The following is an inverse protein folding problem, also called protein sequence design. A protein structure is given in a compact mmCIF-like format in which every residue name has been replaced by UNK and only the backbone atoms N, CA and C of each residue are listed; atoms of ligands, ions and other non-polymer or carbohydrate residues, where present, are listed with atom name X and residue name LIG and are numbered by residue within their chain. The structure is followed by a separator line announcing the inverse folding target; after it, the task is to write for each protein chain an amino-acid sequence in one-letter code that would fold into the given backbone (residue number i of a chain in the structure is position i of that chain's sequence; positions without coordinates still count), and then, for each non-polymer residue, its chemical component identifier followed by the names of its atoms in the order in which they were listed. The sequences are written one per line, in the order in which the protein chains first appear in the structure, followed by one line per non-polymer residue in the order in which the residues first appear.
data_IF_644068112941
#
_entry.id   IF_644068112941
#
_cell.length_a   1.000
_cell.length_b   1.000
_cell.length_c   1.000
_cell.angle_alpha   90.00
_cell.angle_beta   90.00
_cell.angle_gamma   90.00
#
_symmetry.space_group_name_H-M   'P 1'
#
loop_
_entity.id
_entity.type
_entity.pdbx_description
1 polymer ?
#
# COMPACT_ATOMS: atom_id res chain seq x y z
N UNK A 1 -1.01 -0.80 -1.91
CA UNK A 1 -0.53 -2.30 -1.43
C UNK A 1 -0.80 -1.99 0.28
N UNK A 2 0.28 -1.34 0.40
CA UNK A 2 0.59 -1.51 1.70
C UNK A 2 -0.29 -0.82 2.89
N UNK A 3 -1.41 -0.24 3.02
CA UNK A 3 -2.69 0.25 3.45
C UNK A 3 -3.70 -1.21 3.15
N UNK A 4 -3.65 -1.51 2.02
CA UNK A 4 -4.19 -3.43 2.00
C UNK A 4 -4.16 -4.16 2.58
N UNK A 5 -2.79 -4.20 2.99
CA UNK A 5 -2.06 -5.22 3.33
C UNK A 5 -2.30 -5.07 5.27
N UNK A 6 -2.56 -3.96 5.41
CA UNK A 6 -2.55 -3.06 6.80
C UNK A 6 -4.47 -4.04 6.98
N UNK A 7 -5.02 -3.77 6.13
CA UNK A 7 -6.11 -3.87 6.53
C UNK A 7 -6.38 -5.55 6.68
N UNK A 8 -5.96 -6.43 5.79
CA UNK A 8 -6.10 -7.41 5.90
C UNK A 8 -5.62 -8.24 6.75
N UNK A 9 -4.05 -7.85 7.23
CA UNK A 9 -3.56 -7.97 8.28
C UNK A 9 -4.91 -7.67 10.09
N UNK A 10 -5.21 -6.59 9.92
CA UNK A 10 -6.09 -6.08 10.85
C UNK A 10 -7.41 -6.97 11.02
N UNK A 11 -7.77 -7.71 9.92
CA UNK A 11 -9.10 -8.46 9.67
C UNK A 11 -8.42 -10.17 10.36
N UNK A 12 -7.20 -10.50 10.25
CA UNK A 12 -6.38 -12.05 11.16
C UNK A 12 -6.27 -11.48 12.01
N UNK A 13 -5.79 -10.60 12.28
CA UNK A 13 -5.72 -10.07 14.07
C UNK A 13 -6.94 -10.05 14.86
N UNK A 14 -8.22 -9.25 14.30
CA UNK A 14 -9.25 -9.50 14.61
C UNK A 14 -10.20 -11.20 14.76
N UNK A 15 -9.99 -11.85 14.20
CA UNK A 15 -10.29 -13.09 13.71
C UNK A 15 -11.28 -13.77 14.90
N UNK A 16 -11.25 -13.81 15.65
CA UNK A 16 -11.67 -14.24 16.94
C UNK A 16 -12.64 -13.75 17.89
N UNK A 17 -12.49 -12.49 17.38
CA UNK A 17 -13.49 -11.39 17.47
C UNK A 17 -14.83 -11.19 16.95
N UNK A 18 -16.03 -11.04 17.34
CA UNK A 18 -17.31 -11.20 17.07
C UNK A 18 -17.68 -9.86 15.72
N UNK A 19 -18.44 -10.17 15.24
CA UNK A 19 -19.04 -9.52 13.79
C UNK A 19 -19.76 -8.09 14.12
N UNK A 20 -19.87 -7.95 15.27
CA UNK A 20 -20.64 -6.40 16.10
C UNK A 20 -19.22 -5.84 16.77
N UNK A 21 -17.73 -6.33 16.89
CA UNK A 21 -17.07 -5.80 17.92
C UNK A 21 -16.96 -4.72 16.73
N UNK A 22 -16.42 -3.18 17.68
CA UNK A 22 -16.27 -2.15 17.29
C UNK A 22 -14.67 -1.99 16.63
N UNK A 23 -13.87 -3.07 16.63
CA UNK A 23 -12.59 -2.71 15.51
C UNK A 23 -13.18 -3.47 14.23
N UNK A 24 -13.80 -4.46 14.64
CA UNK A 24 -14.36 -5.35 13.48
C UNK A 24 -15.13 -4.38 12.61
N UNK A 25 -16.04 -3.83 13.17
CA UNK A 25 -16.91 -2.90 12.26
C UNK A 25 -16.36 -1.75 11.62
N UNK A 26 -14.61 -1.04 12.60
CA UNK A 26 -14.67 0.21 11.94
C UNK A 26 -13.35 -0.36 10.51
N UNK A 27 -12.99 -1.71 10.94
CA UNK A 27 -11.99 -1.92 9.23
C UNK A 27 -13.27 -2.30 8.51
N UNK A 28 -14.15 -3.04 8.43
CA UNK A 28 -15.06 -2.59 7.21
C UNK A 28 -15.36 -1.71 6.58
N UNK A 29 -15.98 -0.59 8.04
CA UNK A 29 -16.33 0.89 7.63
C UNK A 29 -14.96 1.13 6.66
N UNK A 30 -13.64 0.94 6.86
CA UNK A 30 -12.71 1.36 6.95
C UNK A 30 -11.86 1.10 5.16
N UNK A 31 -12.23 -0.09 5.05
CA UNK A 31 -10.62 -0.87 4.17
C UNK A 31 -9.33 -0.38 3.78
N UNK A 32 -10.26 0.87 3.05
CA UNK A 32 -9.25 1.79 2.48
C UNK A 32 -9.15 3.11 2.43
N UNK A 33 -8.46 3.89 3.11
CA UNK A 33 -8.49 5.85 2.87
C UNK A 33 -7.70 5.97 1.94
N UNK A 34 -7.69 7.23 2.04
CA UNK A 34 -7.24 8.02 0.48
C UNK A 34 -6.33 8.73 1.81
N UNK A 35 -5.89 9.34 2.60
CA UNK A 35 -5.29 10.35 3.06
C UNK A 35 -4.23 9.31 3.91
N UNK A 36 -2.96 10.62 4.24
CA UNK A 36 -1.56 9.81 4.92
C UNK A 36 -0.84 10.93 5.32
N UNK A 37 0.06 10.60 5.99
CA UNK A 37 0.91 11.84 6.60
C UNK A 37 2.41 11.38 5.66
N UNK A 38 3.25 12.45 6.06
CA UNK A 38 4.61 12.16 5.42
C UNK A 38 5.31 11.12 5.44
N UNK A 39 5.64 11.00 6.76
CA UNK A 39 6.06 9.94 7.26
C UNK A 39 6.22 8.51 6.64
N UNK A 40 4.78 8.08 6.21
CA UNK A 40 4.28 6.86 5.18
C UNK A 40 4.78 7.26 4.03
N UNK A 41 4.87 8.20 3.08
CA UNK A 41 5.44 8.72 1.99
C UNK A 41 7.21 8.70 2.04
N UNK A 42 7.64 9.09 3.19
CA UNK A 42 9.15 8.77 3.39
C UNK A 42 9.41 7.21 3.15
N UNK A 43 8.76 6.02 4.30
CA UNK A 43 8.80 4.87 3.84
C UNK A 43 8.56 4.20 2.41
N UNK A 44 7.67 4.84 1.75
CA UNK A 44 7.72 3.97 0.75
C UNK A 44 8.63 4.64 0.11
N UNK A 45 9.22 5.77 -0.42
CA UNK A 45 10.41 6.49 -0.99
C UNK A 45 11.88 5.45 -0.62
N UNK A 46 11.65 5.60 0.74
CA UNK A 46 13.14 4.96 0.67
C UNK A 46 12.89 3.14 0.59
N UNK A 47 11.53 2.49 1.02
CA UNK A 47 11.18 1.18 0.67
C UNK A 47 11.59 0.85 -0.93
N UNK A 48 10.79 1.86 -2.12
CA UNK A 48 10.89 1.31 -3.18
C UNK A 48 11.18 2.24 -4.07
N UNK A 49 11.82 3.50 -3.88
CA UNK A 49 12.73 4.76 -4.44
C UNK A 49 11.62 5.49 -5.62
N UNK A 50 11.58 6.12 -6.32
CA UNK A 50 11.00 6.42 -7.63
C UNK A 50 11.52 6.57 -8.66
N UNK A 51 10.45 6.82 -9.56
CA UNK A 51 10.55 6.89 -10.81
C UNK A 51 9.88 8.11 -11.52
N UNK A 52 10.63 8.88 -12.35
CA UNK A 52 10.58 10.19 -13.14
C UNK A 52 9.26 9.61 -13.94
N UNK A 53 8.58 10.92 -14.42
CA UNK A 53 7.06 10.93 -14.79
C UNK A 53 6.93 10.58 -16.48
N UNK A 54 8.14 10.33 -17.23
CA UNK A 54 8.67 10.00 -18.26
C UNK A 54 8.76 8.45 -18.47
N UNK A 55 8.92 7.89 -17.12
CA UNK A 55 9.09 6.03 -16.92
C UNK A 55 8.10 5.67 -16.40
N UNK A 56 6.52 6.39 -15.99
CA UNK A 56 5.76 5.75 -15.76
C UNK A 56 5.11 7.14 -15.47
N UNK A 57 4.26 7.57 -17.05
CA UNK A 57 3.12 8.40 -17.10
C UNK A 57 1.92 7.97 -16.55
N UNK A 58 0.97 9.36 -16.53
CA UNK A 58 -0.18 9.57 -15.87
C UNK A 58 -1.00 8.83 -16.65
N UNK A 59 -2.07 7.89 -16.15
CA UNK A 59 -3.00 7.27 -16.52
C UNK A 59 -4.26 7.87 -16.35
N UNK A 60 -5.10 7.72 -17.05
CA UNK A 60 -6.34 8.21 -16.65
C UNK A 60 -6.84 7.90 -15.39
N UNK A 61 -7.15 6.54 -14.83
CA UNK A 61 -7.19 6.30 -13.36
C UNK A 61 -6.38 6.45 -12.38
N UNK A 62 -5.27 7.84 -12.55
CA UNK A 62 -4.45 8.03 -11.80
C UNK A 62 -4.94 9.31 -11.36
N UNK A 63 -5.37 10.32 -12.33
CA UNK A 63 -5.95 11.26 -12.47
C UNK A 63 -7.80 11.16 -11.86
N UNK A 64 -8.38 10.11 -12.24
CA UNK A 64 -9.64 9.81 -11.34
C UNK A 64 -10.05 8.81 -11.06
N UNK A 65 -9.35 8.46 -9.55
CA UNK A 65 -9.33 7.48 -8.94
C UNK A 65 -10.39 7.07 -8.10
N UNK A 66 -11.64 7.74 -8.37
CA UNK A 66 -13.02 7.36 -7.43
C UNK A 66 -13.33 5.90 -7.61
N UNK A 67 -13.30 5.21 -8.72
CA UNK A 67 -13.88 4.09 -9.24
C UNK A 67 -13.00 2.78 -8.91
N UNK A 68 -11.50 3.35 -9.06
CA UNK A 68 -10.83 2.35 -8.95
C UNK A 68 -10.78 2.01 -7.44
N UNK A 69 -10.71 3.12 -6.34
CA UNK A 69 -10.59 3.42 -4.89
C UNK A 69 -11.86 2.65 -4.64
N UNK A 70 -13.26 2.77 -5.31
CA UNK A 70 -14.64 2.12 -4.95
C UNK A 70 -14.48 0.18 -5.16
N UNK A 71 -13.63 -0.24 -6.09
CA UNK A 71 -13.73 -1.19 -6.62
C UNK A 71 -12.72 -2.01 -5.36
N UNK A 72 -11.32 -1.35 -5.49
CA UNK A 72 -10.81 -1.46 -4.34
C UNK A 72 -11.22 -1.90 -2.76
N UNK A 73 -11.84 -0.99 -2.75
CA UNK A 73 -12.94 -1.31 -0.94
C UNK A 73 -13.71 -2.44 -0.95
N UNK A 74 -14.52 -2.70 -2.27
CA UNK A 74 -14.84 -3.87 -2.32
C UNK A 74 -14.61 -5.35 -2.16
N UNK A 75 -13.55 -5.30 -2.72
CA UNK A 75 -12.61 -6.26 -3.30
C UNK A 75 -11.84 -6.44 -1.35
N UNK A 76 -11.32 -5.42 -0.81
CA UNK A 76 -11.02 -5.48 0.04
C UNK A 76 -11.98 -6.44 1.32
N UNK A 77 -13.12 -5.54 1.19
CA UNK A 77 -14.67 -6.28 2.09
C UNK A 77 -14.77 -7.96 1.46
N UNK A 78 -15.04 -8.10 0.48
CA UNK A 78 -14.86 -9.42 -0.04
C UNK A 78 -13.82 -10.28 0.80
N UNK A 79 -12.69 -9.96 0.23
CA UNK A 79 -11.83 -10.78 0.94
C UNK A 79 -11.41 -10.57 2.58
N UNK A 80 -11.61 -9.65 3.32
CA UNK A 80 -12.23 -9.95 4.66
C UNK A 80 -12.83 -10.56 5.28
N UNK A 81 -14.33 -10.51 4.62
CA UNK A 81 -15.11 -11.79 5.04
C UNK A 81 -14.95 -13.11 4.64
N UNK A 82 -14.16 -13.23 3.46
CA UNK A 82 -13.56 -14.77 3.24
C UNK A 82 -12.79 -14.95 4.06
N UNK A 83 -11.58 -14.31 4.68
CA UNK A 83 -10.79 -14.60 5.70
C UNK A 83 -11.78 -14.79 6.85
N UNK A 84 -12.28 -14.28 7.15
CA UNK A 84 -13.46 -14.47 8.93
C UNK A 84 -13.90 -15.88 8.58
N UNK A 85 -14.63 -15.72 7.77
CA UNK A 85 -15.92 -16.95 6.90
C UNK A 85 -14.27 -18.27 7.14
N UNK A 86 -13.31 -18.43 6.76
CA UNK A 86 -12.31 -19.09 6.53
C UNK A 86 -12.63 -19.74 7.69
N UNK A 87 -11.80 -18.35 8.93
CA UNK A 87 -11.37 -19.09 10.26
C UNK A 87 -12.92 -19.38 11.03
N UNK A 88 -13.91 -18.97 10.91
CA UNK A 88 -14.95 -19.74 11.58
C UNK A 88 -15.40 -21.07 11.22
N UNK A 89 -15.37 -21.00 10.02
CA UNK A 89 -15.67 -22.96 9.30
C UNK A 89 -14.11 -23.77 9.96
N UNK A 90 -13.34 -23.34 10.09
CA UNK A 90 -12.17 -23.70 10.34
C UNK A 90 -12.38 -24.25 12.10
N UNK A 91 -13.05 -23.45 12.92
CA UNK A 91 -13.12 -23.47 14.12
C UNK A 91 -11.81 -24.15 15.14
N UNK A 92 -10.88 -23.86 14.84
CA UNK A 92 -9.43 -24.12 15.44
C UNK A 92 -9.99 -24.31 17.43
N UNK A 93 -9.41 -25.21 17.64
CA UNK A 93 -9.57 -25.84 19.21
C UNK A 93 -7.90 -25.41 19.58
N UNK A 94 -7.70 -24.53 20.66
CA UNK A 94 -6.49 -24.37 21.21
C UNK A 94 -5.55 -23.62 20.49
N UNK A 95 -4.59 -22.91 21.16
CA UNK A 95 -3.41 -22.27 20.83
C UNK A 95 -2.66 -22.72 19.45
N UNK A 96 -2.06 -24.18 19.29
CA UNK A 96 -1.61 -24.49 18.57
C UNK A 96 -2.44 -24.62 17.05
N UNK A 97 -3.64 -24.96 17.37
CA UNK A 97 -4.96 -25.00 15.84
C UNK A 97 -4.91 -23.89 15.74
N UNK A 98 -4.96 -22.58 16.37
CA UNK A 98 -5.33 -21.38 15.93
C UNK A 98 -3.71 -20.59 15.51
N UNK A 99 -2.77 -21.10 15.33
CA UNK A 99 -1.01 -20.68 15.02
C UNK A 99 -1.62 -21.18 13.99
N UNK A 100 -1.79 -22.44 13.49
CA UNK A 100 -1.53 -23.08 12.29
C UNK A 100 -2.69 -22.26 11.45
N UNK A 101 -3.92 -22.33 12.05
CA UNK A 101 -4.89 -21.51 11.11
C UNK A 101 -4.56 -20.29 10.72
N UNK A 102 -3.73 -19.37 11.38
CA UNK A 102 -3.23 -18.01 11.39
C UNK A 102 -2.05 -18.37 9.84
N UNK A 103 -1.44 -19.25 10.03
CA UNK A 103 -0.22 -19.39 8.59
C UNK A 103 -1.41 -19.68 7.83
N UNK A 104 -2.41 -20.19 7.69
CA UNK A 104 -3.29 -20.53 6.47
C UNK A 104 -4.06 -18.65 5.82
N UNK A 105 -4.43 -18.67 6.84
CA UNK A 105 -5.20 -16.83 6.26
C UNK A 105 -3.81 -15.96 6.32
N UNK A 106 -2.61 -16.30 6.41
CA UNK A 106 -1.66 -15.52 5.80
C UNK A 106 -1.25 -15.96 4.06
N UNK A 107 -1.38 -16.97 3.99
CA UNK A 107 -1.04 -17.54 2.78
C UNK A 107 -2.14 -16.92 1.89
N UNK A 108 -3.29 -17.02 2.20
CA UNK A 108 -4.69 -16.54 1.70
C UNK A 108 -4.38 -14.89 1.33
N UNK A 109 -4.25 -14.34 2.32
CA UNK A 109 -3.83 -12.46 2.39
C UNK A 109 -2.71 -12.70 1.10
N UNK A 110 -1.51 -13.51 1.02
CA UNK A 110 -1.15 -13.09 -0.17
C UNK A 110 -1.72 -13.05 -1.56
N UNK A 111 -2.56 -14.07 -1.39
CA UNK A 111 -3.09 -14.47 -3.17
C UNK A 111 -4.16 -13.15 -3.29
N UNK A 112 -4.45 -12.67 -1.78
CA UNK A 112 -5.80 -11.51 -2.22
C UNK A 112 -4.71 -10.40 -2.25
N UNK A 113 -3.69 -10.14 -1.83
CA UNK A 113 -2.82 -9.30 -2.42
C UNK A 113 -1.73 -9.22 -3.90
N UNK A 114 -2.15 -10.31 -4.54
CA UNK A 114 -1.49 -10.51 -5.81
C UNK A 114 -2.91 -9.86 -6.71
N UNK A 115 -4.27 -10.06 -6.11
CA UNK A 115 -5.50 -9.65 -6.76
C UNK A 115 -5.58 -8.14 -6.72
N UNK A 116 -5.09 -7.59 -5.96
CA UNK A 116 -5.19 -6.32 -5.53
C UNK A 116 -3.98 -5.74 -6.65
N UNK A 117 -2.81 -6.09 -6.76
CA UNK A 117 -2.07 -5.72 -7.29
C UNK A 117 -2.27 -5.49 -8.75
N UNK A 118 -3.09 -7.24 -9.23
CA UNK A 118 -3.44 -6.76 -10.41
C UNK A 118 -4.53 -5.39 -10.78
N UNK A 119 -5.10 -5.71 -10.28
CA UNK A 119 -6.35 -4.04 -10.16
C UNK A 119 -5.70 -2.98 -10.34
N UNK A 120 -4.57 -2.84 -9.42
CA UNK A 120 -4.10 -1.43 -9.39
C UNK A 120 -3.01 -1.17 -10.60
N UNK A 121 -2.20 -2.73 -11.18
CA UNK A 121 -1.43 -2.80 -12.26
C UNK A 121 -2.26 -2.08 -13.53
N UNK A 122 -3.31 -2.67 -13.83
CA UNK A 122 -4.57 -2.63 -14.74
C UNK A 122 -5.07 -1.14 -14.72
N UNK A 123 -5.01 -0.57 -13.77
CA UNK A 123 -5.58 0.96 -13.29
C UNK A 123 -4.02 1.81 -13.96
N UNK A 124 -3.24 1.17 -13.25
CA UNK A 124 -1.91 2.75 -13.01
C UNK A 124 -1.10 2.19 -14.25
N UNK A 125 -1.00 1.23 -14.54
CA UNK A 125 0.20 0.37 -15.31
C UNK A 125 1.31 -0.31 -14.42
N UNK A 126 2.24 -0.86 -15.08
CA UNK A 126 2.96 -1.54 -13.43
C UNK A 126 4.35 -0.61 -13.57
N UNK A 127 5.07 -0.27 -12.25
CA UNK A 127 6.13 0.41 -12.20
C UNK A 127 7.31 -0.24 -12.50
N UNK A 128 8.12 0.31 -13.58
CA UNK A 128 9.11 -0.56 -14.23
C UNK A 128 10.30 -0.69 -13.50
N UNK A 129 10.68 -1.73 -13.41
CA UNK A 129 11.98 -2.15 -12.61
C UNK A 129 13.39 -1.52 -12.79
N UNK A 130 13.06 -1.34 -14.39
CA UNK A 130 14.64 -0.59 -14.47
C UNK A 130 13.57 0.77 -16.04
N UNK A 131 14.74 1.79 -15.85
CA UNK A 131 14.73 2.62 -16.91
C UNK A 131 15.50 3.48 -17.05
N UNK A 132 15.25 3.94 -18.31
CA UNK A 132 16.61 5.03 -18.63
C UNK A 132 15.76 6.34 -18.54
N UNK A 133 16.78 7.18 -18.30
CA UNK A 133 16.82 8.59 -18.01
C UNK A 133 17.81 9.31 -18.50
N UNK A 134 17.04 10.58 -19.32
CA UNK A 134 17.51 11.13 -20.30
C UNK A 134 17.53 12.73 -19.67
N UNK A 135 19.15 13.02 -19.13
CA UNK A 135 19.34 14.41 -18.90
C UNK A 135 19.74 15.39 -19.99
N UNK A 136 19.02 16.87 -19.89
CA UNK A 136 19.15 17.74 -21.18
C UNK A 136 19.87 18.45 -20.08
N UNK A 137 20.61 19.47 -20.96
CA UNK A 137 20.76 20.63 -20.51
C UNK A 137 19.44 22.03 -21.26
N UNK A 138 20.33 22.72 -20.30
CA UNK A 138 18.85 24.30 -20.56
C UNK A 138 18.41 24.84 -22.21
N UNK A 139 19.46 24.30 -23.12
CA UNK A 139 19.33 24.29 -24.32
C UNK A 139 18.16 23.17 -24.96
N UNK A 140 18.10 22.03 -24.14
CA UNK A 140 17.53 20.69 -24.38
C UNK A 140 18.58 19.71 -25.03
N UNK A 141 19.79 20.19 -25.13
CA UNK A 141 21.04 19.33 -25.70
C UNK A 141 20.94 17.97 -24.38
N UNK A 142 21.44 16.28 -25.02
CA UNK A 142 21.29 15.51 -24.29
C UNK A 142 22.68 15.60 -23.71
N UNK A 143 22.89 15.89 -22.27
CA UNK A 143 24.18 15.62 -21.49
C UNK A 143 24.73 14.06 -21.02
N UNK A 144 23.53 13.29 -20.90
CA UNK A 144 23.80 11.54 -20.18
C UNK A 144 22.33 11.01 -20.74
N UNK A 145 22.33 9.97 -20.84
CA UNK A 145 21.66 8.90 -20.86
C UNK A 145 21.73 7.95 -19.76
N UNK A 146 21.09 7.64 -18.84
CA UNK A 146 21.95 6.98 -18.18
C UNK A 146 20.51 5.55 -17.70
N UNK A 147 21.26 4.19 -17.15
CA UNK A 147 19.74 2.96 -17.07
C UNK A 147 19.80 3.57 -15.27
N UNK A 148 19.14 3.11 -14.83
CA UNK A 148 18.41 3.44 -13.44
C UNK A 148 17.20 2.19 -13.07
N UNK A 149 17.39 1.49 -11.76
CA UNK A 149 16.34 1.13 -10.83
C UNK A 149 15.35 2.40 -9.58
N UNK A 150 14.50 2.23 -9.54
CA UNK A 150 14.11 3.25 -8.86
C UNK A 150 14.67 3.40 -7.61
N UNK A 151 15.30 2.51 -7.00
CA UNK A 151 16.14 2.84 -6.06
C UNK A 151 17.59 3.57 -6.09
N UNK A 152 17.85 3.43 -7.17
CA UNK A 152 19.44 4.22 -7.62
C UNK A 152 18.87 5.61 -8.07
N UNK A 153 18.19 5.42 -8.36
CA UNK A 153 17.26 7.07 -9.03
C UNK A 153 17.24 7.90 -7.58
N UNK A 154 16.52 7.07 -6.90
CA UNK A 154 16.48 8.21 -5.80
C UNK A 154 17.20 8.34 -4.90
N UNK A 155 18.42 7.20 -4.69
CA UNK A 155 19.72 7.43 -4.02
C UNK A 155 20.84 8.69 -4.91
N UNK A 156 20.68 8.72 -6.02
CA UNK A 156 21.22 9.40 -6.84
C UNK A 156 20.79 10.93 -7.23
N UNK A 157 19.40 10.90 -7.20
CA UNK A 157 19.00 12.56 -6.90
C UNK A 157 17.97 12.91 -6.64
N UNK A 158 17.80 12.58 -5.32
CA UNK A 158 16.75 12.93 -3.81
C UNK A 158 17.62 12.17 -2.45
N UNK A 159 19.01 13.00 -2.51
CA UNK A 159 19.91 12.80 -1.24
C UNK A 159 19.31 13.18 -0.23
N UNK A 160 18.12 13.50 0.52
CA UNK A 160 18.03 14.21 2.13
C UNK A 160 17.79 12.37 2.66
N UNK A 161 17.69 12.31 3.56
CA UNK A 161 18.01 11.21 4.59
C UNK A 161 16.58 11.58 5.15
N UNK A 162 15.72 11.11 4.16
CA UNK A 162 14.24 11.27 4.89
C UNK A 162 13.85 10.31 6.42
N UNK A 163 15.19 8.89 6.57
CA UNK A 163 15.33 8.38 7.99
C UNK A 163 15.54 8.95 9.25
N UNK A 164 16.15 9.94 9.31
CA UNK A 164 16.35 10.95 10.24
C UNK A 164 15.54 12.09 10.41
N UNK A 165 14.48 11.93 9.65
CA UNK A 165 13.60 13.54 9.50
C UNK A 165 13.29 13.88 10.86
N UNK A 166 12.15 14.44 11.25
CA UNK A 166 11.71 14.80 12.42
C UNK A 166 10.63 15.59 11.88
N UNK A 167 9.10 15.31 12.37
CA UNK A 167 7.75 15.86 12.11
C UNK A 167 7.38 16.31 13.26
N UNK A 168 7.59 17.69 13.35
CA UNK A 168 6.94 18.22 13.99
C UNK A 168 5.28 18.97 14.83
N UNK A 169 4.62 17.85 15.40
CA UNK A 169 3.65 17.79 15.74
C UNK A 169 2.99 19.06 16.77
N UNK A 170 2.57 20.35 16.62
CA UNK A 170 2.13 21.14 17.41
C UNK A 170 0.77 21.01 17.64
N UNK A 171 0.32 20.70 18.43
CA UNK A 171 -1.05 20.69 19.22
C UNK A 171 -1.17 21.48 20.45
N UNK A 172 -2.51 22.81 19.79
CA UNK A 172 -2.34 24.09 20.87
C UNK A 172 -3.48 23.76 21.42
N UNK A 173 -3.66 23.47 22.67
CA UNK A 173 -5.03 23.50 23.51
C UNK A 173 -6.01 24.30 23.58
N UNK A 174 -5.00 25.85 23.59
CA UNK A 174 -5.88 27.19 23.28
C UNK A 174 -6.62 27.49 22.53
N UNK A 175 -6.59 26.88 21.21
CA UNK A 175 -7.36 27.26 19.97
C UNK A 175 -8.71 26.75 19.58
N UNK A 176 -8.81 25.99 20.50
CA UNK A 176 -10.92 25.64 20.80
C UNK A 176 -11.71 27.02 21.48
#
# INVERSE_FOLDING_TARGET
IEKANLFLQGIIDTRALPDDDRQVDWLFSNPLSDGGQFTGVSDLLTKYGVVPAEAMPETFCSNNTSQMAMLLKLKLREDGLRLRQAYAEAAPKGKKADEAMVKKLESKKIEMLKDIYRILALCLGEPPAEFEWTRCNSKGEIVSVEKFTPKSFYSKYISEDLENGYIMVMNDPCRE
#
